data_IF_600893309058
#
_entry.id   IF_600893309058
#
_cell.length_a   1.000
_cell.length_b   1.000
_cell.length_c   1.000
_cell.angle_alpha   90.00
_cell.angle_beta   90.00
_cell.angle_gamma   90.00
#
_symmetry.space_group_name_H-M   'P 1'
#
loop_
_entity.id
_entity.type
_entity.pdbx_description
1 polymer ?
#
# COMPACT_ATOMS: atom_id res chain seq x y z
N UNK A 1 15.37 -2.42 -10.08
CA UNK A 1 14.62 -2.95 -11.19
C UNK A 1 13.20 -3.65 -10.77
N UNK A 2 12.46 -2.98 -9.37
CA UNK A 2 11.57 -3.37 -8.72
C UNK A 2 9.97 -2.88 -8.83
N UNK A 3 9.45 -1.60 -9.95
CA UNK A 3 8.59 -1.22 -10.24
C UNK A 3 7.85 -1.69 -11.41
N UNK A 4 8.12 -2.17 -11.80
CA UNK A 4 7.58 -2.66 -13.33
C UNK A 4 6.49 -3.83 -13.07
N UNK A 5 6.49 -4.58 -11.64
CA UNK A 5 5.63 -5.48 -11.19
C UNK A 5 4.19 -4.81 -10.29
N UNK A 6 4.36 -3.40 -10.02
CA UNK A 6 3.09 -2.70 -8.99
C UNK A 6 2.23 -2.56 -9.87
N UNK A 7 1.26 -3.85 -9.67
CA UNK A 7 -0.25 -3.06 -10.10
C UNK A 7 -1.29 -1.31 -9.86
N UNK A 8 -1.47 -1.33 -10.87
CA UNK A 8 -2.80 -0.30 -10.40
C UNK A 8 -3.05 0.36 -9.06
N UNK A 9 -3.46 -1.12 -8.76
CA UNK A 9 -3.85 -1.35 -6.88
C UNK A 9 -2.73 -0.60 -6.25
N UNK A 10 -1.75 -1.91 -6.19
CA UNK A 10 -0.60 -1.19 -5.18
C UNK A 10 -0.24 0.05 -5.68
N UNK A 11 -0.57 0.73 -6.90
CA UNK A 11 0.52 1.93 -6.87
C UNK A 11 -0.85 2.92 -5.67
N UNK A 12 -1.79 2.78 -5.83
CA UNK A 12 -3.10 3.60 -5.61
C UNK A 12 -2.74 3.54 -3.77
N UNK A 13 -2.50 2.48 -3.13
CA UNK A 13 -2.37 1.82 -1.97
C UNK A 13 -0.93 2.29 -1.32
N UNK A 14 0.33 2.63 -1.93
CA UNK A 14 1.46 3.13 -1.88
C UNK A 14 0.87 4.79 -1.49
N UNK A 15 0.16 5.36 -2.75
CA UNK A 15 -0.34 6.80 -2.75
C UNK A 15 -0.92 7.30 -1.98
N UNK A 16 -1.78 6.39 -1.19
CA UNK A 16 -2.61 6.58 0.31
C UNK A 16 -1.77 6.32 1.29
N UNK A 17 -0.84 5.70 1.34
CA UNK A 17 0.22 5.51 2.58
C UNK A 17 0.84 6.22 2.65
N UNK A 18 1.64 7.13 1.58
CA UNK A 18 2.25 8.26 1.08
C UNK A 18 1.19 9.84 1.84
N UNK A 19 0.06 9.99 1.38
CA UNK A 19 -0.60 10.85 1.49
C UNK A 19 -1.29 10.63 2.47
N UNK A 20 -1.53 9.85 3.51
CA UNK A 20 -2.12 9.73 4.81
C UNK A 20 -1.28 8.25 5.65
N UNK A 21 0.01 8.27 6.15
CA UNK A 21 0.32 7.14 6.47
C UNK A 21 -0.90 6.68 8.18
N UNK A 22 -1.30 7.21 8.44
CA UNK A 22 -2.65 7.11 9.59
C UNK A 22 -3.67 6.36 9.05
N UNK A 23 -4.15 6.31 7.84
CA UNK A 23 -5.13 6.10 7.64
C UNK A 23 -5.56 4.41 7.49
N UNK A 24 -6.75 4.43 7.98
CA UNK A 24 -6.93 2.82 8.16
C UNK A 24 -7.17 2.07 7.14
N UNK A 25 -6.71 0.81 7.30
CA UNK A 25 -6.62 -0.14 6.27
C UNK A 25 -7.96 -0.61 6.22
N UNK A 26 -8.92 -0.12 6.98
CA UNK A 26 -10.18 -0.91 6.23
C UNK A 26 -11.16 0.51 5.59
N UNK A 27 -10.58 1.85 5.58
CA UNK A 27 -11.01 3.07 4.66
C UNK A 27 -10.39 3.03 3.04
N UNK A 28 -8.69 2.79 3.56
CA UNK A 28 -8.26 1.93 2.22
C UNK A 28 -8.14 0.97 1.41
N UNK A 29 -8.95 -0.39 2.12
CA UNK A 29 -9.62 -1.19 1.50
C UNK A 29 -11.00 -0.82 0.92
N UNK A 30 -11.59 -0.20 1.08
CA UNK A 30 -13.25 0.98 0.21
C UNK A 30 -12.53 1.32 -0.43
N UNK A 31 -11.75 2.26 -0.68
CA UNK A 31 -10.86 3.34 -1.52
C UNK A 31 -10.27 2.49 -2.89
N UNK A 32 -9.90 1.30 -2.54
CA UNK A 32 -9.37 0.15 -3.82
C UNK A 32 -10.48 -0.95 -4.01
N UNK A 33 -11.83 -0.93 -3.65
CA UNK A 33 -11.96 -1.86 -3.85
C UNK A 33 -11.77 -3.36 -3.51
N UNK A 34 -10.87 -3.29 -2.66
CA UNK A 34 -10.53 -4.74 -2.12
C UNK A 34 -11.54 -4.89 -0.79
N UNK A 35 -11.34 -6.18 -0.53
CA UNK A 35 -11.20 -6.74 0.82
C UNK A 35 -9.78 -6.23 1.59
N UNK A 36 -10.21 -6.03 2.89
CA UNK A 36 -9.06 -5.59 3.93
C UNK A 36 -8.38 -6.47 4.46
N UNK A 37 -8.43 -8.06 4.03
CA UNK A 37 -7.81 -9.08 3.64
C UNK A 37 -7.02 -9.50 2.80
N UNK A 38 -7.64 -8.65 1.56
CA UNK A 38 -6.56 -8.71 0.04
C UNK A 38 -5.88 -7.34 0.29
N UNK A 39 -6.21 -6.17 0.70
CA UNK A 39 -5.61 -5.03 1.26
C UNK A 39 -4.06 -5.36 1.83
N UNK A 40 -4.65 -5.90 3.45
CA UNK A 40 -3.28 -6.45 4.33
C UNK A 40 -1.96 -7.33 3.55
N UNK A 41 -3.09 -8.42 2.29
CA UNK A 41 -2.13 -9.04 1.40
C UNK A 41 -1.19 -8.59 0.80
N UNK A 42 -1.39 -7.56 -0.10
CA UNK A 42 -0.36 -6.47 -1.07
C UNK A 42 0.18 -6.00 -0.09
N UNK A 43 -0.38 -4.96 0.76
CA UNK A 43 0.71 -4.15 1.62
C UNK A 43 1.61 -4.98 2.37
N UNK A 44 1.76 -6.86 2.86
CA UNK A 44 2.59 -7.38 3.43
C UNK A 44 3.73 -7.84 2.03
N UNK A 45 3.37 -8.06 0.91
CA UNK A 45 4.03 -8.39 0.12
C UNK A 45 4.98 -7.13 -0.38
N UNK A 46 4.14 -5.95 0.12
CA UNK A 46 5.03 -5.03 -0.53
C UNK A 46 5.89 -4.45 0.53
N UNK A 47 5.89 -5.05 1.49
CA UNK A 47 6.85 -4.79 2.73
C UNK A 47 8.05 -5.86 2.42
N UNK A 48 7.59 -7.42 1.85
CA UNK A 48 8.49 -8.43 2.20
C UNK A 48 9.15 -7.71 0.59
N UNK A 49 8.92 -7.50 -0.40
CA UNK A 49 9.25 -7.38 -1.19
C UNK A 49 10.72 -5.74 -1.50
N UNK A 50 10.21 -5.45 -0.09
CA UNK A 50 11.10 -3.96 -0.03
C UNK A 50 10.62 -2.78 -0.46
N UNK A 51 9.71 -2.75 -1.15
CA UNK A 51 9.02 -1.76 -1.66
C UNK A 51 8.72 -1.00 -0.57
N UNK A 52 8.11 -1.48 0.79
CA UNK A 52 7.57 -0.42 1.59
C UNK A 52 8.98 -0.62 2.86
N UNK A 53 10.03 -0.24 2.76
CA UNK A 53 10.64 -0.38 3.46
C UNK A 53 10.74 0.23 5.17
N UNK A 54 9.88 1.21 5.42
CA UNK A 54 9.38 1.42 6.51
C UNK A 54 8.00 2.53 6.74
N UNK A 55 6.99 2.79 7.53
CA UNK A 55 6.87 4.11 7.26
C UNK A 55 7.11 5.51 7.86
N UNK A 56 8.15 5.88 6.63
CA UNK A 56 8.83 6.99 7.17
C UNK A 56 8.11 8.07 5.80
N UNK A 57 6.85 8.92 6.82
CA UNK A 57 7.13 10.29 5.75
C UNK A 57 8.32 11.53 6.42
N UNK A 58 8.80 11.47 5.46
CA UNK A 58 10.18 12.58 5.89
C UNK A 58 9.81 13.79 4.67
N UNK A 59 8.85 14.93 5.58
CA UNK A 59 9.21 15.87 4.87
C UNK A 59 8.14 16.89 6.66
#
# INVERSE_FOLDING_TARGET
MFIEKLDEVDRKILKMLVEDGRAKLSEMAEEVELSSSGLRKRVKTLEEEGVIEGYTANC
#
